data_IF_764953167759
#
_entry.id   IF_764953167759
#
_cell.length_a   1.000
_cell.length_b   1.000
_cell.length_c   1.000
_cell.angle_alpha   90.00
_cell.angle_beta   90.00
_cell.angle_gamma   90.00
#
_symmetry.space_group_name_H-M   'P 1'
#
loop_
_entity.id
_entity.type
_entity.pdbx_description
1 polymer ?
#
# COMPACT_ATOMS: atom_id res chain seq x y z
N UNK A 1 23.34 -7.04 26.56
CA UNK A 1 22.30 -6.64 25.42
C UNK A 1 22.66 -5.49 24.44
N UNK A 2 23.66 -5.25 23.43
CA UNK A 2 24.24 -4.13 23.07
C UNK A 2 23.22 -3.65 21.82
N UNK A 3 22.96 -2.19 22.13
CA UNK A 3 22.11 -0.89 21.50
C UNK A 3 22.95 -0.79 20.46
N UNK A 4 22.33 -0.73 19.42
CA UNK A 4 22.92 -0.29 18.33
C UNK A 4 22.30 0.54 17.61
N UNK A 5 22.51 2.12 17.62
CA UNK A 5 22.18 3.21 16.74
C UNK A 5 22.63 3.13 15.16
N UNK A 6 21.42 3.63 14.18
CA UNK A 6 22.03 3.81 13.08
C UNK A 6 22.93 5.26 13.01
N UNK A 7 23.65 5.49 12.58
CA UNK A 7 25.06 6.18 12.38
C UNK A 7 24.53 6.78 11.21
N UNK A 8 23.58 8.34 11.07
CA UNK A 8 23.23 9.46 10.29
C UNK A 8 25.14 10.16 9.89
N UNK A 9 25.11 8.99 8.53
CA UNK A 9 26.22 9.78 7.32
C UNK A 9 25.60 10.73 6.60
N UNK A 10 26.20 11.91 6.23
CA UNK A 10 25.43 13.14 5.34
C UNK A 10 25.91 12.33 4.45
N UNK A 11 25.00 12.47 3.21
CA UNK A 11 24.64 12.24 1.39
C UNK A 11 26.00 13.24 1.00
N UNK A 12 26.59 13.18 0.00
CA UNK A 12 27.57 14.43 -1.49
C UNK A 12 26.35 14.58 -1.88
N UNK A 13 26.39 15.78 -2.61
CA UNK A 13 25.56 16.42 -3.83
C UNK A 13 25.92 15.90 -4.46
N UNK A 14 24.57 16.13 -5.50
CA UNK A 14 24.85 15.16 -6.86
C UNK A 14 25.67 16.60 -7.84
N UNK A 15 27.02 16.20 -8.22
CA UNK A 15 27.40 16.83 -9.97
C UNK A 15 26.44 16.16 -11.07
N UNK A 16 26.29 17.13 -11.95
CA UNK A 16 25.69 16.57 -13.02
C UNK A 16 26.09 15.63 -13.85
N UNK A 17 25.32 14.78 -14.67
CA UNK A 17 26.00 14.09 -15.37
C UNK A 17 24.86 13.66 -16.03
N UNK A 18 24.17 13.83 -17.18
CA UNK A 18 23.40 13.20 -18.42
C UNK A 18 23.79 12.05 -18.92
N UNK A 19 23.31 10.91 -18.31
CA UNK A 19 23.49 9.67 -19.54
C UNK A 19 22.17 9.08 -19.50
N UNK A 20 21.09 9.48 -21.02
CA UNK A 20 19.96 8.73 -21.36
C UNK A 20 20.26 7.39 -21.47
N UNK A 21 19.45 6.85 -20.47
CA UNK A 21 19.67 4.56 -20.24
C UNK A 21 18.40 4.92 -20.98
N UNK A 22 18.64 3.73 -21.71
CA UNK A 22 17.29 3.68 -22.53
C UNK A 22 15.86 2.78 -21.87
N UNK A 23 14.84 2.93 -21.80
CA UNK A 23 13.78 2.19 -21.27
C UNK A 23 13.61 1.00 -21.55
N UNK A 24 14.23 -0.18 -21.04
CA UNK A 24 14.35 -1.30 -21.23
C UNK A 24 13.37 -1.82 -19.79
N UNK A 25 12.50 -2.70 -20.50
CA UNK A 25 11.28 -3.62 -19.67
C UNK A 25 11.24 -3.20 -18.41
N UNK A 26 9.69 -3.69 -18.27
CA UNK A 26 8.58 -3.26 -17.14
C UNK A 26 9.45 -4.55 -15.90
N UNK A 27 9.77 -3.20 -15.23
CA UNK A 27 11.09 -3.19 -13.84
C UNK A 27 9.54 -3.95 -12.46
N UNK A 28 9.37 -5.31 -12.42
CA UNK A 28 8.43 -5.74 -11.28
C UNK A 28 8.92 -4.79 -10.26
N UNK A 29 8.20 -4.25 -9.31
CA UNK A 29 9.15 -3.79 -8.10
C UNK A 29 8.45 -4.79 -7.08
N UNK A 30 9.54 -5.38 -5.99
CA UNK A 30 9.30 -6.17 -4.86
C UNK A 30 9.23 -5.16 -3.73
N UNK A 31 8.03 -5.64 -2.96
CA UNK A 31 8.16 -5.02 -1.88
C UNK A 31 8.21 -5.73 -0.54
N UNK A 32 8.42 -5.74 0.58
CA UNK A 32 8.10 -6.54 2.09
C UNK A 32 7.89 -5.35 2.86
N UNK A 33 6.47 -5.83 3.02
CA UNK A 33 5.27 -5.31 3.90
C UNK A 33 5.44 -5.65 5.86
N UNK A 34 6.13 -4.95 6.37
CA UNK A 34 6.43 -5.33 7.89
C UNK A 34 5.47 -4.63 8.80
N UNK A 35 4.93 -6.01 9.66
CA UNK A 35 3.84 -5.11 10.68
C UNK A 35 5.01 -4.54 12.02
N UNK A 36 4.13 -3.33 12.16
CA UNK A 36 4.97 -2.93 13.58
C UNK A 36 4.24 -3.23 14.70
N UNK A 37 4.90 -3.61 16.13
CA UNK A 37 4.55 -4.31 17.06
C UNK A 37 3.68 -4.05 18.01
N UNK A 38 2.93 -4.24 18.14
CA UNK A 38 1.61 -3.82 19.04
C UNK A 38 2.16 -3.30 20.34
N UNK A 39 3.30 -2.84 21.03
CA UNK A 39 4.01 -2.94 22.06
C UNK A 39 3.71 -1.02 22.07
N UNK A 40 2.75 -0.54 22.82
CA UNK A 40 2.44 1.21 23.03
C UNK A 40 2.33 1.57 21.71
N UNK A 41 1.12 1.62 21.50
CA UNK A 41 0.24 2.97 20.50
C UNK A 41 1.13 3.07 19.16
N UNK A 42 1.39 1.54 18.89
CA UNK A 42 2.67 1.78 17.27
C UNK A 42 1.69 0.33 16.05
N UNK A 43 0.25 0.73 16.04
CA UNK A 43 -0.49 0.20 14.96
C UNK A 43 0.23 0.62 13.83
N UNK A 44 0.06 -0.30 12.74
CA UNK A 44 0.62 -0.14 11.61
C UNK A 44 2.01 -0.47 10.62
N UNK A 45 2.52 -0.16 9.75
CA UNK A 45 3.27 -0.93 8.75
C UNK A 45 4.34 -0.20 8.30
N UNK A 46 5.39 -0.83 7.89
CA UNK A 46 6.96 -0.49 7.58
C UNK A 46 6.81 -1.05 6.04
N UNK A 47 7.25 -0.80 4.99
CA UNK A 47 7.32 -0.82 3.73
C UNK A 47 8.99 -0.86 3.27
N UNK A 48 9.53 -1.75 2.78
CA UNK A 48 10.43 -1.66 2.10
C UNK A 48 10.78 -2.25 0.80
N UNK A 49 11.32 -1.58 0.17
CA UNK A 49 11.83 -2.49 -1.70
C UNK A 49 13.27 -3.60 -1.47
N UNK A 50 13.63 -3.91 -2.26
CA UNK A 50 14.35 -5.46 -2.58
C UNK A 50 15.55 -4.95 -1.98
N UNK A 51 15.94 -4.18 -1.62
CA UNK A 51 17.41 -2.94 -1.38
C UNK A 51 17.40 -3.30 -0.04
N UNK A 52 16.65 -3.29 0.81
CA UNK A 52 16.33 -3.04 1.84
C UNK A 52 15.99 -1.65 2.70
N UNK A 53 15.61 -0.66 1.58
CA UNK A 53 15.57 0.38 2.06
C UNK A 53 14.05 0.67 2.44
N UNK A 54 14.00 1.41 3.55
CA UNK A 54 12.40 2.12 3.76
C UNK A 54 11.97 3.06 2.91
N UNK A 55 10.91 2.57 2.03
CA UNK A 55 10.57 3.40 1.11
C UNK A 55 8.94 3.78 1.54
N UNK A 56 8.04 3.27 2.70
CA UNK A 56 6.76 3.84 2.97
C UNK A 56 6.64 3.21 4.72
N UNK A 57 5.68 4.04 5.02
CA UNK A 57 5.27 3.87 6.36
C UNK A 57 3.86 4.35 6.41
N UNK A 58 3.10 3.26 7.00
CA UNK A 58 1.69 3.21 7.01
C UNK A 58 1.34 3.20 8.47
N UNK A 59 0.55 4.51 9.12
CA UNK A 59 0.39 4.55 10.78
C UNK A 59 -1.02 4.79 11.00
N UNK A 60 -1.48 4.61 12.25
CA UNK A 60 -2.82 4.80 12.28
C UNK A 60 -3.87 3.80 12.00
N UNK A 61 -3.65 2.60 12.38
CA UNK A 61 -4.79 1.74 11.63
C UNK A 61 -5.83 1.70 12.95
N UNK A 62 -5.63 2.31 14.54
CA UNK A 62 -6.77 1.96 15.12
C UNK A 62 -6.41 3.29 16.43
N UNK A 63 -6.34 4.61 16.19
CA UNK A 63 -6.18 5.18 16.94
C UNK A 63 -7.62 5.62 17.33
N UNK A 64 -8.45 5.19 17.90
CA UNK A 64 -9.89 5.36 18.75
C UNK A 64 -10.65 5.44 18.43
N UNK A 65 -10.92 6.94 17.18
CA UNK A 65 -11.89 8.16 16.58
C UNK A 65 -11.49 8.69 15.82
N UNK A 66 -10.78 7.86 14.78
CA UNK A 66 -10.56 8.86 13.71
C UNK A 66 -11.04 7.94 12.30
N UNK A 67 -10.54 6.97 12.44
CA UNK A 67 -10.75 6.02 11.01
C UNK A 67 -9.86 6.26 9.70
N UNK A 68 -8.88 6.82 9.90
CA UNK A 68 -8.10 7.88 9.16
C UNK A 68 -6.45 6.70 8.81
N UNK A 69 -6.16 7.05 7.87
CA UNK A 69 -4.85 5.44 7.40
C UNK A 69 -3.96 6.65 6.66
N UNK A 70 -2.74 6.69 6.62
CA UNK A 70 -1.75 7.95 6.36
C UNK A 70 -0.67 7.00 5.58
N UNK A 71 -0.71 6.59 4.55
CA UNK A 71 0.37 5.78 3.69
C UNK A 71 1.36 7.31 3.27
N UNK A 72 2.51 7.28 4.02
CA UNK A 72 3.87 8.18 3.85
C UNK A 72 4.84 7.88 3.43
N UNK A 73 6.21 8.52 2.80
CA UNK A 73 7.07 8.23 2.01
C UNK A 73 8.47 7.93 3.66
N UNK A 74 9.41 7.55 3.35
CA UNK A 74 10.74 7.71 4.41
C UNK A 74 10.82 8.58 4.96
N UNK A 75 10.47 9.76 4.82
CA UNK A 75 10.57 11.18 5.50
C UNK A 75 9.64 11.18 6.70
N UNK A 76 8.16 10.66 6.43
CA UNK A 76 6.94 11.11 7.17
C UNK A 76 6.38 11.92 6.22
N UNK A 77 6.28 12.24 4.88
CA UNK A 77 5.50 13.39 4.67
C UNK A 77 4.15 12.39 4.10
N UNK A 78 2.83 12.98 4.42
CA UNK A 78 1.68 11.96 3.50
C UNK A 78 1.72 12.44 2.24
N UNK A 79 2.03 11.32 1.59
CA UNK A 79 1.29 10.59 0.22
C UNK A 79 -0.06 10.44 -0.05
N UNK A 80 -1.17 9.85 0.74
CA UNK A 80 -2.18 9.07 0.70
C UNK A 80 -2.94 9.33 1.72
N UNK A 81 -4.21 9.76 1.99
CA UNK A 81 -4.74 9.61 3.11
C UNK A 81 -6.48 8.55 2.57
N UNK A 82 -6.25 7.52 3.70
CA UNK A 82 -7.38 6.87 3.29
C UNK A 82 -8.17 6.87 4.70
N UNK A 83 -10.02 6.96 4.43
CA UNK A 83 -10.87 7.29 5.36
C UNK A 83 -11.86 6.45 4.85
N UNK A 84 -12.12 6.12 6.12
CA UNK A 84 -13.96 5.75 5.98
C UNK A 84 -15.06 6.26 5.30
N UNK A 85 -15.50 5.76 4.86
CA UNK A 85 -17.03 6.20 4.20
C UNK A 85 -17.83 6.45 4.96
N UNK A 86 -17.95 7.53 6.15
CA UNK A 86 -19.21 7.15 6.71
C UNK A 86 -20.88 7.29 5.92
N UNK A 87 -21.70 6.46 6.62
CA UNK A 87 -22.98 6.78 6.35
C UNK A 87 -23.18 5.39 4.83
N UNK A 88 -22.05 4.67 4.33
CA UNK A 88 -22.44 3.59 3.45
C UNK A 88 -23.55 2.41 4.00
N UNK A 89 -24.19 1.62 2.89
CA UNK A 89 -24.51 0.46 3.13
C UNK A 89 -23.22 -0.60 2.86
N UNK A 90 -22.49 -0.32 2.67
CA UNK A 90 -21.37 -0.86 2.17
C UNK A 90 -20.05 -0.42 2.59
N UNK A 91 -18.86 -1.23 3.26
CA UNK A 91 -17.68 -0.98 3.81
C UNK A 91 -17.02 -0.54 2.41
N UNK A 92 -16.92 0.58 2.92
CA UNK A 92 -16.39 1.65 1.93
C UNK A 92 -15.12 2.93 2.38
N UNK A 93 -13.92 2.79 1.44
CA UNK A 93 -13.12 3.56 2.08
C UNK A 93 -12.81 4.36 1.17
N UNK A 94 -12.34 5.79 1.24
CA UNK A 94 -11.98 6.92 0.28
C UNK A 94 -10.55 7.04 0.40
N UNK A 95 -10.14 7.43 -0.69
CA UNK A 95 -8.54 7.74 -0.99
C UNK A 95 -8.35 9.19 -1.71
N UNK A 96 -7.61 9.87 -0.79
CA UNK A 96 -7.12 11.14 -0.98
C UNK A 96 -5.94 11.61 -1.18
N UNK A 97 -5.46 12.64 -2.17
CA UNK A 97 -3.93 12.76 -2.56
C UNK A 97 -3.27 14.03 -1.62
N UNK A 98 -2.05 13.60 -0.59
CA UNK A 98 -1.91 13.89 0.48
C UNK A 98 -2.64 13.89 1.72
N UNK A 99 -3.05 14.82 2.35
CA UNK A 99 -4.31 15.18 3.50
C UNK A 99 -4.91 16.01 3.24
N UNK A 100 -5.63 15.79 2.01
CA UNK A 100 -6.86 16.69 1.27
C UNK A 100 -8.16 15.64 1.90
N UNK A 101 -8.92 16.77 1.84
CA UNK A 101 -10.32 15.79 1.95
C UNK A 101 -11.23 16.14 1.11
N UNK A 102 -10.68 16.86 0.03
CA UNK A 102 -11.60 17.18 -1.06
C UNK A 102 -11.12 16.25 -2.69
N UNK A 103 -12.48 15.89 -3.13
CA UNK A 103 -11.75 15.20 -4.85
C UNK A 103 -11.65 13.88 -4.64
N UNK A 104 -12.05 12.49 -3.52
CA UNK A 104 -11.35 11.44 -3.64
C UNK A 104 -10.76 10.64 -4.94
N UNK A 105 -9.41 10.34 -5.05
CA UNK A 105 -8.74 9.90 -6.22
C UNK A 105 -9.16 8.57 -6.15
N UNK A 106 -9.84 8.09 -5.56
CA UNK A 106 -10.28 6.54 -5.18
C UNK A 106 -11.87 6.17 -4.45
N UNK A 107 -12.12 4.98 -4.92
CA UNK A 107 -13.27 4.86 -3.57
C UNK A 107 -13.05 3.28 -4.08
N UNK A 108 -12.46 2.70 -3.06
CA UNK A 108 -12.40 1.08 -2.40
C UNK A 108 -14.05 0.64 -1.48
N UNK A 109 -14.50 -0.16 -2.50
CA UNK A 109 -15.98 -0.74 -1.78
C UNK A 109 -15.56 -2.22 -1.63
N UNK A 110 -15.67 -2.77 -0.59
CA UNK A 110 -15.44 -4.04 -0.34
C UNK A 110 -16.46 -4.44 -0.40
N UNK A 111 -16.35 -6.38 -1.56
CA UNK A 111 -17.64 -6.89 -1.77
C UNK A 111 -17.76 -8.15 -0.66
N UNK A 112 -18.87 -7.89 -0.19
CA UNK A 112 -19.54 -8.06 1.03
C UNK A 112 -20.77 -9.25 0.46
N UNK A 113 -20.96 -9.37 -1.17
CA UNK A 113 -21.88 -10.40 -1.68
C UNK A 113 -20.67 -11.70 -1.72
N UNK A 114 -19.77 -12.21 -1.05
CA UNK A 114 -18.96 -13.40 -1.60
C UNK A 114 -19.83 -14.94 -1.19
N UNK A 115 -20.72 -15.10 -0.97
CA UNK A 115 -21.30 -15.99 -0.80
C UNK A 115 -22.09 -16.88 -1.99
N UNK A 116 -22.11 -15.91 -3.23
CA UNK A 116 -22.49 -16.57 -4.33
C UNK A 116 -22.39 -16.85 -5.89
N UNK A 117 -21.06 -16.24 -5.43
CA UNK A 117 -19.96 -16.52 -6.79
C UNK A 117 -18.61 -16.75 -6.87
N UNK A 118 -18.47 -17.83 -7.78
CA UNK A 118 -17.13 -18.48 -7.79
C UNK A 118 -15.72 -17.82 -7.92
N UNK A 119 -15.55 -16.55 -8.03
CA UNK A 119 -14.46 -15.64 -7.94
C UNK A 119 -14.50 -14.93 -5.93
N UNK A 120 -13.34 -15.14 -6.14
CA UNK A 120 -13.31 -14.43 -4.64
C UNK A 120 -13.04 -13.38 -4.75
N UNK A 121 -13.83 -12.36 -4.99
CA UNK A 121 -13.87 -10.98 -4.85
C UNK A 121 -14.29 -10.02 -3.78
N UNK A 122 -12.72 -9.69 -3.28
CA UNK A 122 -12.87 -8.66 -1.87
C UNK A 122 -12.89 -7.69 -2.20
N UNK A 123 -12.11 -6.42 -3.19
CA UNK A 123 -12.90 -5.52 -3.35
C UNK A 123 -12.84 -5.35 -4.75
N UNK A 124 -13.25 -3.94 -5.20
CA UNK A 124 -13.62 -3.26 -5.65
C UNK A 124 -12.85 -1.58 -5.93
N UNK A 125 -12.17 -0.83 -6.88
CA UNK A 125 -11.52 -0.01 -6.90
C UNK A 125 -11.77 0.98 -8.45
N UNK A 126 -13.10 2.50 -7.72
CA UNK A 126 -13.70 3.36 -8.63
C UNK A 126 -12.80 4.07 -8.60
N UNK A 127 -12.46 5.17 -10.02
CA UNK A 127 -12.11 6.25 -9.32
C UNK A 127 -13.24 7.42 -9.61
N UNK A 128 -13.96 8.06 -9.02
CA UNK A 128 -14.63 9.50 -9.08
C UNK A 128 -14.28 10.09 -9.91
N UNK A 129 -13.24 10.42 -10.44
CA UNK A 129 -12.74 12.11 -11.53
C UNK A 129 -13.09 10.89 -12.86
N UNK A 130 -12.91 9.93 -13.17
CA UNK A 130 -13.10 8.42 -13.96
C UNK A 130 -14.57 8.32 -14.40
N UNK A 131 -15.17 7.90 -13.57
CA UNK A 131 -16.57 7.54 -13.63
C UNK A 131 -16.17 5.95 -13.98
N UNK A 132 -15.10 5.19 -13.99
CA UNK A 132 -15.02 4.25 -14.11
C UNK A 132 -14.54 3.14 -13.12
N UNK A 133 -15.21 1.97 -12.90
CA UNK A 133 -13.53 1.01 -12.35
C UNK A 133 -12.59 0.80 -12.97
N UNK A 134 -11.47 0.91 -12.16
CA UNK A 134 -9.91 0.83 -12.26
C UNK A 134 -9.33 -0.38 -12.07
N UNK A 135 -9.64 -0.55 -10.97
CA UNK A 135 -9.31 -2.24 -10.18
C UNK A 135 -9.95 -3.19 -9.63
N UNK A 136 -9.76 -4.42 -9.50
CA UNK A 136 -10.57 -5.68 -9.09
C UNK A 136 -9.37 -6.35 -8.24
N UNK A 137 -9.69 -6.67 -6.95
CA UNK A 137 -9.00 -7.67 -5.91
C UNK A 137 -9.10 -8.70 -5.33
N UNK A 138 -8.49 -9.57 -5.82
CA UNK A 138 -9.66 -10.98 -5.56
C UNK A 138 -8.35 -11.84 -4.57
N UNK A 139 -8.92 -12.44 -4.25
CA UNK A 139 -8.33 -13.84 -3.45
C UNK A 139 -8.15 -14.10 -2.40
N UNK A 140 -7.22 -14.14 -0.99
CA UNK A 140 -7.64 -14.16 -0.14
C UNK A 140 -6.16 -13.33 1.08
N UNK A 141 -6.92 -12.53 1.99
CA UNK A 141 -5.58 -11.70 2.61
C UNK A 141 -4.89 -12.34 3.72
N UNK A 142 -6.02 -13.40 4.63
CA UNK A 142 -5.72 -14.35 5.46
C UNK A 142 -4.39 -15.39 4.79
N UNK A 143 -4.96 -15.65 3.66
CA UNK A 143 -4.12 -16.78 3.28
C UNK A 143 -2.60 -15.79 2.26
N UNK A 144 -2.82 -14.96 2.40
CA UNK A 144 -1.33 -13.93 1.49
C UNK A 144 -1.66 -14.29 0.04
N UNK A 145 -2.44 -14.58 -0.66
CA UNK A 145 -2.78 -14.77 -1.87
C UNK A 145 -3.32 -13.76 -2.88
N UNK A 146 -3.22 -12.63 -2.32
CA UNK A 146 -4.09 -11.48 -2.96
C UNK A 146 -3.88 -11.28 -4.06
N UNK A 147 -4.58 -11.00 -5.36
CA UNK A 147 -4.29 -10.45 -6.83
C UNK A 147 -4.78 -9.19 -7.15
N UNK A 148 -4.18 -7.70 -7.58
CA UNK A 148 -4.96 -7.01 -8.01
C UNK A 148 -4.81 -6.70 -9.60
N UNK A 149 -5.92 -6.55 -9.97
CA UNK A 149 -6.33 -6.80 -11.68
C UNK A 149 -6.74 -5.48 -12.02
N UNK A 150 -6.54 -4.73 -13.37
CA UNK A 150 -6.96 -3.75 -13.94
C UNK A 150 -8.13 -3.85 -14.61
N UNK A 151 -8.66 -2.56 -15.62
CA UNK A 151 -9.77 -2.82 -16.58
C UNK A 151 -9.81 -3.82 -17.76
N UNK A 152 -8.36 -4.24 -17.98
CA UNK A 152 -8.03 -5.26 -19.26
C UNK A 152 -8.43 -6.68 -18.60
N UNK A 153 -7.87 -6.74 -17.31
CA UNK A 153 -7.98 -8.48 -16.31
C UNK A 153 -6.49 -8.30 -16.19
N UNK A 154 -5.66 -7.80 -16.95
CA UNK A 154 -4.11 -7.78 -16.12
C UNK A 154 -3.78 -7.63 -14.82
N UNK A 155 -3.19 -8.67 -14.22
CA UNK A 155 -2.61 -8.54 -12.91
C UNK A 155 -1.54 -7.70 -12.71
N UNK A 156 -1.89 -6.98 -12.35
CA UNK A 156 -0.60 -5.23 -11.70
C UNK A 156 -0.28 -5.37 -10.58
N UNK A 157 -0.41 -6.24 -9.81
CA UNK A 157 -0.06 -6.31 -8.23
C UNK A 157 -0.66 -7.56 -7.73
N UNK A 158 0.63 -8.24 -7.29
CA UNK A 158 0.39 -9.67 -6.29
C UNK A 158 0.70 -9.38 -4.55
N UNK A 159 -0.14 -10.04 -3.70
CA UNK A 159 0.51 -10.34 -2.33
C UNK A 159 1.09 -11.62 -2.34
N UNK A 160 2.07 -11.79 -1.72
CA UNK A 160 2.61 -13.77 -1.52
C UNK A 160 3.44 -13.72 -0.41
N UNK A 161 3.59 -14.96 0.38
CA UNK A 161 3.72 -14.83 1.58
C UNK A 161 5.85 -15.00 1.51
N UNK A 162 6.23 -14.12 2.11
CA UNK A 162 7.92 -13.96 2.40
C UNK A 162 8.32 -15.34 2.59
N UNK A 163 9.19 -15.74 1.58
CA UNK A 163 9.59 -16.94 2.02
C UNK A 163 10.95 -16.76 2.93
N UNK A 164 11.25 -17.65 3.51
CA UNK A 164 12.65 -18.31 4.08
C UNK A 164 13.76 -18.02 3.30
N UNK A 165 14.55 -17.56 3.71
CA UNK A 165 16.10 -17.54 2.75
C UNK A 165 16.25 -19.04 2.77
N UNK A 166 16.23 -20.30 2.66
CA UNK A 166 17.34 -21.36 2.43
C UNK A 166 18.55 -20.86 2.74
N UNK A 167 19.52 -21.33 3.96
CA UNK A 167 20.56 -21.10 4.36
C UNK A 167 20.80 -22.22 4.08
N UNK A 168 22.24 -22.54 2.95
CA UNK A 168 22.35 -23.62 2.30
C UNK A 168 23.97 -23.62 3.35
#
# INVERSE_FOLDING_TARGET
>A
MTKVYPNASPLPKPSGGCTKAAADDSSSRVLTVWRKSLLFNCDGFTVFDADGNLVYRVDNYMSGNKGEIFLMDASGTSLLTIRRKKLSLTDSWLVFDGETADNPRFVVTKNVVNLLKSKRLLAQVTSPRKNTEVYEIEGSYSQRCCAVYDEKRRRVAEIKQKEASVKG
#
